data_IF_470985079719
#
_entry.id   IF_470985079719
#
_cell.length_a   1.000
_cell.length_b   1.000
_cell.length_c   1.000
_cell.angle_alpha   90.00
_cell.angle_beta   90.00
_cell.angle_gamma   90.00
#
_symmetry.space_group_name_H-M   'P 1'
#
loop_
_entity.id
_entity.type
_entity.pdbx_description
1 polymer ?
#
# COMPACT_ATOMS: atom_id res chain seq x y z
N UNK A 1 -17.57 -9.77 11.98
CA UNK A 1 -17.13 -8.49 12.91
C UNK A 1 -15.86 -7.77 11.93
N UNK A 2 -16.12 -6.70 12.13
CA UNK A 2 -15.45 -5.27 10.92
C UNK A 2 -14.10 -5.34 11.19
N UNK A 3 -12.37 -5.55 10.76
CA UNK A 3 -11.52 -5.24 11.33
C UNK A 3 -11.32 -3.79 10.63
N UNK A 4 -10.84 -3.07 11.25
CA UNK A 4 -10.37 -1.77 10.62
C UNK A 4 -8.78 -2.29 10.94
N UNK A 5 -7.63 -1.69 9.64
CA UNK A 5 -6.30 -1.92 9.26
C UNK A 5 -5.92 -0.35 9.27
N UNK A 6 -4.87 0.36 9.84
CA UNK A 6 -4.60 1.70 10.29
C UNK A 6 -2.94 1.48 9.42
N UNK A 7 -2.93 2.20 8.66
CA UNK A 7 -1.75 2.65 7.97
C UNK A 7 -0.72 3.52 8.83
N UNK A 8 -0.18 3.12 10.20
CA UNK A 8 0.32 3.77 11.31
C UNK A 8 1.60 5.12 10.43
N UNK A 9 2.58 4.29 8.95
CA UNK A 9 3.14 5.01 8.73
C UNK A 9 3.05 6.34 8.29
N UNK A 10 1.86 6.53 7.47
CA UNK A 10 1.17 7.65 7.10
C UNK A 10 0.39 8.60 8.34
N UNK A 11 -0.22 7.65 9.68
CA UNK A 11 -0.40 8.62 10.61
C UNK A 11 0.88 8.79 11.29
N UNK A 12 2.08 8.67 11.69
CA UNK A 12 3.08 9.01 11.77
C UNK A 12 3.55 9.96 11.14
N UNK A 13 4.12 10.13 10.30
CA UNK A 13 4.63 11.04 9.37
C UNK A 13 3.52 12.02 8.91
N UNK A 14 2.97 12.23 9.18
CA UNK A 14 1.47 13.65 9.26
C UNK A 14 1.63 14.51 10.42
N UNK A 15 1.66 13.44 11.55
CA UNK A 15 1.91 14.15 12.59
C UNK A 15 2.66 14.44 13.05
N UNK A 16 4.01 13.61 12.28
CA UNK A 16 5.31 14.57 13.21
C UNK A 16 5.61 15.86 11.87
N UNK A 17 5.28 15.71 10.62
CA UNK A 17 4.89 17.16 10.06
C UNK A 17 4.07 18.32 10.27
N UNK A 18 3.15 17.72 11.07
CA UNK A 18 2.51 18.34 11.56
C UNK A 18 2.87 19.45 12.89
N UNK A 19 4.08 18.69 13.45
CA UNK A 19 4.59 19.34 14.38
C UNK A 19 5.94 19.76 14.31
N UNK A 20 6.36 20.23 13.01
CA UNK A 20 7.88 20.28 12.88
C UNK A 20 8.53 21.73 13.50
N UNK A 21 7.28 22.30 13.57
CA UNK A 21 7.93 23.77 13.94
C UNK A 21 7.22 23.64 15.63
N UNK A 22 6.95 22.38 16.09
CA UNK A 22 5.97 22.46 17.19
C UNK A 22 6.66 21.58 18.31
N UNK A 23 6.00 21.22 19.60
CA UNK A 23 6.27 20.85 20.36
C UNK A 23 6.02 19.14 20.25
N UNK A 24 6.90 18.25 20.72
CA UNK A 24 6.61 16.75 21.11
C UNK A 24 5.23 16.56 21.50
N UNK A 25 4.52 17.39 22.29
CA UNK A 25 3.21 17.30 22.82
C UNK A 25 2.09 17.44 21.70
N UNK A 26 2.51 18.60 20.96
CA UNK A 26 1.80 18.56 19.73
C UNK A 26 1.74 17.65 18.38
N UNK A 27 3.28 17.09 18.21
CA UNK A 27 2.78 15.56 17.40
C UNK A 27 2.13 14.10 18.04
N UNK A 28 2.10 14.13 18.82
CA UNK A 28 1.70 13.49 19.96
C UNK A 28 0.15 13.68 20.35
N UNK A 29 -0.52 14.35 20.64
CA UNK A 29 -1.86 15.16 20.03
C UNK A 29 -2.64 14.78 18.93
N UNK A 30 -1.85 15.11 18.25
CA UNK A 30 -1.91 14.76 16.33
C UNK A 30 -1.94 13.26 16.26
N UNK A 31 -1.67 12.72 16.98
CA UNK A 31 -2.04 11.42 16.57
C UNK A 31 -2.97 10.70 17.01
N UNK A 32 -2.79 11.00 17.88
CA UNK A 32 -4.68 10.82 19.30
C UNK A 32 -5.70 11.45 18.18
N UNK A 33 -5.81 12.51 17.84
CA UNK A 33 -7.18 13.05 16.90
C UNK A 33 -6.90 11.91 15.71
N UNK A 34 -5.67 11.63 14.45
CA UNK A 34 -5.69 11.00 13.71
C UNK A 34 -6.74 9.81 14.06
N UNK A 35 -5.99 8.54 14.51
CA UNK A 35 -6.04 7.84 15.17
C UNK A 35 -7.99 7.71 15.66
N UNK A 36 -8.12 8.65 16.14
CA UNK A 36 -9.58 8.56 17.02
C UNK A 36 -11.23 8.88 15.98
N UNK A 37 -10.25 9.90 15.29
CA UNK A 37 -11.13 10.73 13.76
C UNK A 37 -11.42 9.40 13.10
N UNK A 38 -10.40 8.15 12.74
CA UNK A 38 -9.99 7.35 12.08
C UNK A 38 -11.57 6.18 12.12
N UNK A 39 -11.35 5.80 14.03
CA UNK A 39 -12.41 5.05 14.71
C UNK A 39 -13.83 5.21 14.67
N UNK A 40 -13.74 6.55 14.56
CA UNK A 40 -15.50 7.41 14.80
C UNK A 40 -15.67 7.59 13.51
N UNK A 41 -15.08 7.65 12.40
CA UNK A 41 -15.65 7.29 11.06
C UNK A 41 -15.88 6.36 10.05
N UNK A 42 -14.83 5.53 10.88
CA UNK A 42 -15.36 3.43 10.65
C UNK A 42 -16.11 2.89 11.53
N UNK A 43 -16.44 3.26 13.05
CA UNK A 43 -17.41 2.77 13.46
C UNK A 43 -18.84 3.43 12.93
N UNK A 44 -19.11 4.40 12.82
CA UNK A 44 -20.28 5.38 12.12
C UNK A 44 -20.80 4.11 10.61
N UNK A 45 -20.00 2.99 10.03
CA UNK A 45 -19.81 2.55 9.05
C UNK A 45 -20.45 1.09 9.09
N UNK A 46 -19.97 0.42 9.90
CA UNK A 46 -19.34 -1.03 10.41
C UNK A 46 -19.27 -0.86 11.99
N UNK A 47 -20.51 -1.07 12.96
CA UNK A 47 -20.37 -1.81 13.83
C UNK A 47 -20.55 -2.70 14.53
N UNK A 48 -19.71 -3.95 15.74
CA UNK A 48 -18.51 -3.53 16.33
C UNK A 48 -17.87 -3.78 15.35
N UNK A 49 -16.52 -3.12 15.84
CA UNK A 49 -15.35 -3.34 14.44
C UNK A 49 -14.18 -3.51 16.01
N UNK A 50 -13.20 -4.22 15.73
CA UNK A 50 -11.85 -4.39 16.31
C UNK A 50 -10.98 -3.49 14.65
N UNK A 51 -9.68 -3.14 15.68
CA UNK A 51 -8.59 -2.13 14.74
C UNK A 51 -7.20 -2.53 15.30
N UNK A 52 -6.44 -2.57 14.14
CA UNK A 52 -4.97 -3.23 14.03
C UNK A 52 -4.42 -1.38 13.27
N UNK A 53 -2.86 -1.04 13.73
CA UNK A 53 -2.03 0.04 13.51
C UNK A 53 -0.87 -0.88 13.13
N UNK A 54 -0.44 -0.54 12.05
CA UNK A 54 0.79 -1.21 11.34
C UNK A 54 1.95 -0.22 11.37
N UNK A 55 3.10 -0.38 11.45
CA UNK A 55 4.18 0.53 11.27
C UNK A 55 5.41 -0.52 9.95
N UNK A 56 6.25 -0.05 9.61
CA UNK A 56 6.71 -0.52 8.82
C UNK A 56 8.18 -0.58 9.50
N UNK A 57 8.59 -1.70 9.77
CA UNK A 57 10.18 -1.85 10.71
C UNK A 57 11.47 -1.65 9.81
N UNK A 58 12.20 -3.44 9.98
CA UNK A 58 13.74 -3.14 9.78
C UNK A 58 13.73 -4.24 8.61
N UNK A 59 14.36 -4.20 7.23
CA UNK A 59 14.41 -4.56 6.36
C UNK A 59 12.74 -5.06 5.32
N UNK A 60 13.91 -5.25 4.02
CA UNK A 60 12.83 -4.74 3.10
C UNK A 60 12.88 -6.20 2.11
N UNK A 61 12.25 -6.85 1.82
CA UNK A 61 12.60 -8.06 0.99
C UNK A 61 12.91 -7.39 -0.31
N UNK A 62 12.09 -6.02 -1.07
CA UNK A 62 12.18 -5.63 -2.56
C UNK A 62 13.26 -4.83 -2.33
N UNK A 63 14.32 -4.92 -1.33
CA UNK A 63 15.89 -4.10 -1.46
C UNK A 63 16.58 -5.52 -2.54
N UNK A 64 16.56 -6.76 -1.79
CA UNK A 64 16.84 -8.03 -2.50
C UNK A 64 16.74 -8.40 -3.81
N UNK A 65 15.24 -8.41 -4.20
CA UNK A 65 14.70 -8.44 -5.60
C UNK A 65 14.95 -7.50 -6.92
N UNK A 66 15.25 -6.02 -5.92
CA UNK A 66 15.16 -4.82 -7.17
C UNK A 66 16.47 -4.85 -8.14
N UNK A 67 16.72 -5.51 -9.03
CA UNK A 67 18.29 -5.38 -9.89
C UNK A 67 18.32 -4.62 -11.20
N UNK A 68 17.04 -3.61 -11.49
CA UNK A 68 17.12 -2.84 -12.84
C UNK A 68 17.15 -1.25 -12.21
N UNK A 69 16.43 -0.65 -11.35
CA UNK A 69 16.67 0.11 -9.97
C UNK A 69 17.10 -0.12 -8.67
N UNK A 70 17.73 0.63 -7.89
CA UNK A 70 17.60 0.78 -6.32
C UNK A 70 16.25 0.93 -6.16
N UNK A 71 15.74 -0.03 -5.54
CA UNK A 71 14.13 -0.17 -4.66
C UNK A 71 14.35 1.41 -3.98
N UNK A 72 13.51 2.13 -3.70
CA UNK A 72 13.34 3.68 -3.51
C UNK A 72 15.05 4.34 -2.93
N UNK A 73 15.44 4.51 -3.60
CA UNK A 73 16.95 5.25 -4.06
C UNK A 73 16.76 6.77 -4.04
N UNK A 74 15.68 7.14 -4.54
CA UNK A 74 15.39 8.50 -4.65
C UNK A 74 14.96 8.94 -3.08
N UNK A 75 14.81 8.05 -2.21
CA UNK A 75 14.83 8.77 -0.46
C UNK A 75 15.80 8.96 -0.09
N UNK A 76 17.08 8.42 -0.50
CA UNK A 76 18.55 8.47 0.98
C UNK A 76 18.62 9.75 1.36
N UNK A 77 18.25 10.87 0.76
CA UNK A 77 18.45 11.99 1.53
C UNK A 77 17.24 12.90 1.80
N UNK A 78 16.05 12.23 2.01
CA UNK A 78 14.80 13.14 2.56
C UNK A 78 14.95 12.85 3.88
N UNK A 79 15.16 13.98 4.52
CA UNK A 79 15.37 14.71 5.86
C UNK A 79 14.13 14.11 6.82
N UNK A 80 13.81 13.14 7.81
CA UNK A 80 12.82 12.82 8.69
C UNK A 80 12.29 13.73 9.52
N UNK A 81 10.59 14.17 9.96
CA UNK A 81 10.69 15.03 10.55
C UNK A 81 11.05 14.76 12.04
N UNK A 82 11.22 15.86 12.89
CA UNK A 82 12.39 15.34 13.92
C UNK A 82 11.07 14.72 15.04
N UNK A 83 10.08 14.67 15.15
CA UNK A 83 9.41 14.14 16.07
C UNK A 83 8.68 12.47 15.63
N UNK A 84 9.26 12.05 14.53
CA UNK A 84 8.81 10.70 14.00
C UNK A 84 9.29 9.63 14.93
N UNK A 85 10.31 9.39 15.58
CA UNK A 85 10.86 8.57 16.67
C UNK A 85 9.86 8.44 17.48
N UNK A 86 9.77 9.67 18.51
CA UNK A 86 8.38 9.84 19.66
C UNK A 86 7.17 9.08 19.14
N UNK A 87 6.83 9.84 17.88
CA UNK A 87 5.41 9.29 17.20
C UNK A 87 5.46 7.83 16.77
N UNK A 88 6.27 6.93 16.76
CA UNK A 88 6.06 6.08 16.35
C UNK A 88 6.42 5.25 17.32
N UNK A 89 6.95 5.44 18.53
CA UNK A 89 6.76 5.13 19.74
C UNK A 89 5.57 4.92 20.53
N UNK A 90 4.87 6.05 20.85
CA UNK A 90 3.48 6.13 21.10
C UNK A 90 2.80 5.33 20.41
N UNK A 91 2.52 5.14 18.83
CA UNK A 91 2.10 4.11 18.07
C UNK A 91 1.70 2.80 18.54
N UNK A 92 3.42 2.33 19.01
CA UNK A 92 3.43 1.31 19.81
C UNK A 92 2.41 1.36 21.18
N UNK A 93 3.23 2.10 22.03
CA UNK A 93 2.73 2.04 23.62
C UNK A 93 0.86 2.13 23.42
N UNK A 94 0.77 3.30 23.08
CA UNK A 94 -0.60 3.67 23.29
C UNK A 94 -2.01 2.75 22.33
N UNK A 95 -1.48 2.86 20.98
CA UNK A 95 -2.04 1.88 20.54
C UNK A 95 -1.80 0.66 19.51
N UNK A 96 -1.11 0.39 20.20
CA UNK A 96 -0.54 -1.26 19.94
C UNK A 96 -0.38 -1.42 18.69
N UNK A 97 0.35 -0.55 17.75
CA UNK A 97 1.17 -0.91 16.57
C UNK A 97 1.87 -1.77 16.37
N UNK A 98 1.43 -3.03 15.84
CA UNK A 98 2.30 -4.03 14.80
C UNK A 98 3.12 -3.50 14.21
N UNK A 99 4.76 -3.54 14.46
CA UNK A 99 6.05 -3.08 13.51
C UNK A 99 6.41 -4.36 12.99
N UNK A 100 6.38 -3.92 11.52
CA UNK A 100 6.72 -5.70 10.48
C UNK A 100 8.35 -5.71 10.48
N UNK A 101 8.93 -7.05 10.42
CA UNK A 101 9.87 -7.25 9.70
C UNK A 101 9.93 -8.25 8.62
N UNK A 102 11.41 -7.44 7.94
CA UNK A 102 11.72 -8.14 6.65
C UNK A 102 10.68 -7.81 5.28
N UNK A 103 9.49 -6.61 5.60
CA UNK A 103 8.58 -6.32 4.92
C UNK A 103 7.48 -5.29 5.42
N UNK A 104 6.95 -4.51 4.63
CA UNK A 104 6.71 -3.26 4.92
C UNK A 104 5.11 -3.20 5.31
N UNK A 105 4.70 -2.23 6.14
CA UNK A 105 3.60 -2.28 6.90
C UNK A 105 2.36 -2.69 6.09
N UNK A 106 2.44 -1.75 4.45
CA UNK A 106 1.69 -2.26 3.74
C UNK A 106 1.34 -3.60 3.31
N UNK A 107 1.90 -4.23 3.19
CA UNK A 107 2.42 -5.82 3.02
C UNK A 107 1.42 -6.75 4.59
N UNK A 108 1.91 -6.18 5.73
CA UNK A 108 1.27 -7.04 6.64
C UNK A 108 -0.15 -6.36 6.71
N UNK A 109 -0.73 -5.18 6.14
CA UNK A 109 -2.53 -4.71 5.96
C UNK A 109 -2.79 -4.98 4.94
N UNK A 110 -2.45 -5.73 4.25
CA UNK A 110 -2.73 -6.75 2.73
C UNK A 110 -3.00 -7.79 3.24
N UNK A 111 -1.95 -8.45 3.93
CA UNK A 111 -1.68 -9.99 4.70
C UNK A 111 -3.68 -10.21 5.35
N UNK A 112 -3.84 -9.49 6.72
CA UNK A 112 -4.73 -9.14 7.37
C UNK A 112 -6.19 -8.73 6.83
N UNK A 113 -6.03 -8.31 5.54
CA UNK A 113 -6.81 -7.94 4.83
C UNK A 113 -7.58 -8.77 4.16
N UNK A 114 -6.85 -9.82 3.36
CA UNK A 114 -6.87 -10.78 2.72
C UNK A 114 -7.45 -11.73 3.70
N UNK A 115 -7.00 -12.00 4.93
CA UNK A 115 -7.79 -13.16 6.02
C UNK A 115 -8.98 -12.67 6.37
N UNK A 116 -9.53 -11.67 6.27
CA UNK A 116 -10.70 -10.96 6.94
C UNK A 116 -11.98 -10.61 5.96
N UNK A 117 -11.10 -10.53 4.61
CA UNK A 117 -12.03 -10.48 3.37
C UNK A 117 -12.97 -9.14 3.31
N UNK A 118 -14.20 -9.04 2.79
CA UNK A 118 -14.93 -7.92 2.24
C UNK A 118 -15.20 -7.20 3.77
N UNK A 119 -15.07 -7.64 5.23
CA UNK A 119 -15.51 -7.25 5.70
C UNK A 119 -14.62 -6.40 6.73
N UNK A 120 -13.10 -6.76 5.70
CA UNK A 120 -12.11 -5.08 6.05
C UNK A 120 -12.30 -3.62 5.72
N UNK A 121 -12.15 -3.06 6.47
CA UNK A 121 -11.97 -1.34 6.43
C UNK A 121 -9.95 -1.10 6.04
N UNK A 122 -9.56 -0.82 5.12
CA UNK A 122 -8.28 -0.48 5.05
C UNK A 122 -8.15 1.42 5.29
N UNK A 123 -7.60 2.19 5.97
CA UNK A 123 -7.83 3.51 6.35
C UNK A 123 -6.25 3.56 5.95
N UNK A 124 -6.06 4.09 4.99
CA UNK A 124 -4.77 5.16 4.49
C UNK A 124 -5.04 6.21 3.56
N UNK A 125 -4.27 7.13 3.35
CA UNK A 125 -3.98 7.80 1.98
C UNK A 125 -3.35 7.29 0.83
N UNK A 126 -2.19 6.28 1.49
CA UNK A 126 -1.55 5.77 -0.19
C UNK A 126 -2.66 5.03 -0.88
N UNK A 127 -2.06 5.10 -2.30
CA UNK A 127 -3.04 4.90 -3.47
C UNK A 127 -2.51 3.29 -3.37
N UNK A 128 -1.90 2.73 -3.02
CA UNK A 128 -1.39 1.62 -3.06
C UNK A 128 -1.94 0.58 -2.84
N UNK A 129 -2.81 1.03 -1.58
CA UNK A 129 -3.97 0.57 -0.87
C UNK A 129 -4.72 -0.14 -1.84
N UNK A 130 -5.22 0.23 -2.87
CA UNK A 130 -6.20 -0.25 -4.06
C UNK A 130 -5.86 -1.13 -4.61
N UNK A 131 -4.97 -1.76 -4.24
CA UNK A 131 -4.46 -3.36 -4.86
C UNK A 131 -5.42 -4.00 -3.77
N UNK A 132 -5.82 -3.99 -2.86
CA UNK A 132 -6.29 -4.84 -1.93
C UNK A 132 -8.13 -4.71 -1.76
N UNK A 133 -8.54 -6.18 -2.19
CA UNK A 133 -10.44 -5.69 -2.34
C UNK A 133 -11.12 -5.79 -0.96
N UNK A 134 -11.16 -4.67 -1.18
CA UNK A 134 -12.22 -4.13 0.49
C UNK A 134 -12.76 -2.47 0.48
N UNK A 135 -12.97 -2.08 1.53
CA UNK A 135 -13.51 -0.69 1.52
C UNK A 135 -12.49 -0.14 1.94
N UNK A 136 -12.14 1.29 1.81
CA UNK A 136 -11.35 1.97 1.80
C UNK A 136 -11.81 3.40 2.08
N UNK A 137 -11.15 3.55 3.60
CA UNK A 137 -10.88 4.89 3.65
C UNK A 137 -10.06 5.98 3.81
N UNK A 138 -9.80 7.35 3.25
CA UNK A 138 -8.75 7.93 2.95
C UNK A 138 -9.11 9.12 3.46
N UNK A 139 -8.69 8.95 5.06
CA UNK A 139 -8.81 10.06 6.32
C UNK A 139 -7.48 11.25 5.35
N UNK A 140 -7.15 11.36 5.01
CA UNK A 140 -7.05 12.72 4.29
C UNK A 140 -7.81 13.38 3.85
N UNK A 141 -8.58 13.04 2.97
CA UNK A 141 -9.72 13.61 2.44
C UNK A 141 -11.01 13.20 2.36
N UNK A 142 -11.66 12.69 3.45
CA UNK A 142 -12.32 11.95 4.28
C UNK A 142 -13.34 11.31 3.15
N UNK A 143 -12.30 10.40 2.08
CA UNK A 143 -13.41 9.49 1.18
C UNK A 143 -13.67 7.95 1.71
N UNK A 144 -14.73 7.72 0.77
CA UNK A 144 -14.79 6.25 0.79
C UNK A 144 -15.02 5.62 -0.59
N UNK A 145 -14.10 4.53 -0.34
CA UNK A 145 -14.51 3.69 -1.81
C UNK A 145 -14.37 2.19 -1.22
N UNK A 146 -14.65 1.68 -2.47
CA UNK A 146 -14.99 -0.32 -2.08
C UNK A 146 -13.82 -0.71 -3.82
N UNK A 147 -12.85 -1.33 -3.46
CA UNK A 147 -12.76 -2.01 -4.57
C UNK A 147 -13.02 -3.26 -4.33
N UNK A 148 -13.16 -3.95 -5.84
CA UNK A 148 -13.53 -5.81 -5.88
C UNK A 148 -12.36 -6.05 -6.27
N UNK A 149 -12.01 -7.46 -6.37
CA UNK A 149 -11.26 -8.22 -6.43
C UNK A 149 -10.08 -7.92 -8.12
N UNK A 150 -11.43 -7.71 -9.38
CA UNK A 150 -10.82 -7.16 -10.42
C UNK A 150 -10.70 -5.78 -10.47
N UNK A 151 -10.80 -4.96 -9.77
CA UNK A 151 -10.25 -3.76 -9.73
C UNK A 151 -9.06 -3.50 -8.79
N UNK A 152 -8.90 -4.92 -7.69
CA UNK A 152 -7.31 -4.35 -7.31
C UNK A 152 -6.54 -4.86 -8.08
N UNK A 153 -6.79 -6.24 -9.02
CA UNK A 153 -6.01 -6.52 -10.05
C UNK A 153 -5.61 -5.78 -11.00
N UNK A 154 -6.85 -4.77 -11.59
CA UNK A 154 -6.23 -4.02 -12.82
C UNK A 154 -5.36 -2.72 -12.26
N UNK A 155 -5.82 -2.07 -11.18
CA UNK A 155 -4.68 -1.21 -10.56
C UNK A 155 -3.39 -1.74 -10.31
N UNK A 156 -3.01 -2.76 -9.94
CA UNK A 156 -1.64 -3.83 -9.41
C UNK A 156 -0.88 -3.61 -11.08
N UNK A 157 -1.91 -4.30 -12.15
CA UNK A 157 -1.24 -4.11 -13.49
C UNK A 157 -1.01 -2.74 -14.13
N UNK A 158 -1.92 -2.00 -13.98
CA UNK A 158 -1.60 -0.52 -14.16
C UNK A 158 -0.20 0.14 -13.32
N UNK A 159 -0.42 -0.12 -12.38
CA UNK A 159 1.29 0.22 -11.75
C UNK A 159 2.56 -0.42 -12.33
N UNK A 160 2.14 -1.78 -12.74
CA UNK A 160 3.67 -2.52 -13.73
C UNK A 160 3.75 -1.62 -15.08
N UNK A 161 2.79 -0.89 -15.73
CA UNK A 161 2.72 -0.10 -16.67
C UNK A 161 3.37 1.02 -16.33
N UNK A 162 2.86 1.81 -15.33
CA UNK A 162 3.21 3.00 -14.76
C UNK A 162 4.40 3.46 -14.20
N UNK A 163 4.76 1.84 -13.46
CA UNK A 163 5.82 2.20 -12.40
C UNK A 163 5.54 2.93 -11.39
N UNK A 164 6.15 3.20 -10.04
CA UNK A 164 5.79 4.23 -8.90
C UNK A 164 7.24 4.69 -8.78
N UNK A 165 7.33 6.01 -8.94
CA UNK A 165 8.40 6.96 -8.73
C UNK A 165 8.55 7.17 -7.35
N UNK A 166 7.96 7.07 -6.53
CA UNK A 166 8.03 7.26 -5.01
C UNK A 166 8.70 6.11 -4.63
N UNK A 167 8.97 4.86 -5.31
CA UNK A 167 9.57 3.74 -4.58
C UNK A 167 10.70 3.95 -5.80
N UNK A 168 10.37 4.58 -6.89
CA UNK A 168 12.02 4.00 -7.87
C UNK A 168 11.52 3.13 -8.66
N UNK A 169 10.71 3.01 -9.12
CA UNK A 169 10.26 1.67 -9.88
C UNK A 169 9.61 2.22 -11.37
N UNK A 170 10.74 2.04 -12.22
CA UNK A 170 10.70 2.62 -13.53
C UNK A 170 9.65 1.97 -14.44
N UNK A 171 8.37 2.52 -14.99
CA UNK A 171 7.13 1.65 -15.55
C UNK A 171 7.89 1.85 -17.28
N UNK A 172 6.85 1.61 -17.91
CA UNK A 172 7.11 1.47 -19.44
C UNK A 172 7.69 3.60 -19.96
N UNK A 173 8.32 3.77 -20.64
CA UNK A 173 8.84 4.77 -21.51
C UNK A 173 7.56 5.31 -21.71
N UNK A 174 6.92 6.96 -21.34
CA UNK A 174 5.76 7.46 -21.17
C UNK A 174 4.67 6.58 -21.28
N UNK A 175 4.42 5.94 -20.73
CA UNK A 175 3.54 5.12 -20.10
C UNK A 175 2.83 5.72 -18.69
N UNK A 176 1.70 6.83 -19.19
CA UNK A 176 0.84 7.30 -17.67
C UNK A 176 0.02 6.48 -17.70
N UNK A 177 -1.07 7.02 -16.28
CA UNK A 177 -1.98 6.94 -16.06
C UNK A 177 -3.24 6.19 -16.62
N UNK A 178 -3.51 7.34 -17.93
CA UNK A 178 -4.21 7.20 -19.07
C UNK A 178 -4.04 5.92 -20.24
N UNK A 179 -2.97 6.18 -20.30
CA UNK A 179 -2.48 5.22 -21.66
C UNK A 179 -2.44 3.68 -20.97
N UNK A 180 -1.86 4.05 -19.91
CA UNK A 180 -2.08 2.25 -18.96
C UNK A 180 -3.30 2.21 -18.72
N UNK A 181 -4.57 2.72 -18.30
CA UNK A 181 -6.08 2.52 -18.39
C UNK A 181 -6.45 1.84 -20.23
N UNK A 182 -6.04 2.77 -21.08
CA UNK A 182 -6.22 2.36 -22.50
C UNK A 182 -6.09 0.88 -22.86
N UNK A 183 -4.65 0.18 -22.35
CA UNK A 183 -3.86 -0.72 -22.22
C UNK A 183 -4.28 -1.76 -21.69
N UNK A 184 -5.06 -1.76 -20.69
CA UNK A 184 -5.88 -2.82 -20.33
C UNK A 184 -7.51 -2.56 -20.28
N UNK A 185 -8.05 -1.83 -20.78
CA UNK A 185 -9.11 -1.47 -20.81
C UNK A 185 -10.68 -2.61 -21.22
N UNK A 186 -10.08 -3.66 -22.01
CA UNK A 186 -10.84 -4.22 -22.61
C UNK A 186 -10.75 -5.49 -21.77
N UNK A 187 -9.59 -5.78 -20.75
CA UNK A 187 -9.34 -6.88 -19.99
C UNK A 187 -10.58 -7.42 -19.17
N UNK A 188 -10.94 -8.47 -19.05
CA UNK A 188 -11.64 -9.30 -18.16
C UNK A 188 -11.72 -10.03 -17.17
N UNK A 189 -10.40 -10.44 -16.97
CA UNK A 189 -9.45 -11.35 -16.16
C UNK A 189 -8.25 -11.15 -16.05
N UNK A 190 -7.43 -11.49 -15.21
CA UNK A 190 -6.06 -11.34 -14.98
C UNK A 190 -5.13 -11.91 -15.95
N UNK A 191 -5.76 -13.12 -16.84
CA UNK A 191 -4.98 -13.74 -17.65
C UNK A 191 -4.80 -12.64 -19.09
N UNK A 192 -6.13 -11.67 -19.09
CA UNK A 192 -5.77 -10.52 -20.25
C UNK A 192 -5.00 -9.27 -19.67
N UNK A 193 -5.26 -9.16 -18.40
CA UNK A 193 -4.86 -7.89 -17.95
C UNK A 193 -2.88 -8.34 -18.01
N UNK A 194 -2.70 -9.58 -17.87
CA UNK A 194 -0.96 -9.87 -18.09
C UNK A 194 -0.44 -9.99 -19.74
N UNK A 195 -1.67 -10.56 -20.57
CA UNK A 195 -1.09 -10.35 -22.04
C UNK A 195 -1.12 -9.31 -22.43
N UNK A 196 -1.68 -8.25 -21.86
CA UNK A 196 -1.90 -6.94 -22.23
C UNK A 196 -0.72 -6.36 -22.25
N UNK A 197 0.02 -6.53 -20.94
CA UNK A 197 1.37 -6.10 -20.37
C UNK A 197 2.50 -6.62 -20.63
N UNK A 198 2.26 -7.94 -21.18
CA UNK A 198 3.52 -9.05 -21.84
C UNK A 198 3.48 -7.94 -23.13
N UNK A 199 2.19 -7.91 -24.20
CA UNK A 199 2.95 -7.08 -25.50
C UNK A 199 3.41 -5.70 -25.27
N UNK A 200 2.83 -4.82 -24.30
CA UNK A 200 3.11 -3.70 -23.62
C UNK A 200 4.65 -3.52 -23.96
N UNK A 201 5.02 -4.40 -23.08
CA UNK A 201 6.79 -4.19 -22.77
C UNK A 201 7.71 -5.48 -23.53
N UNK A 202 6.91 -5.72 -24.96
CA UNK A 202 7.24 -6.65 -26.18
C UNK A 202 8.16 -8.26 -25.79
N UNK A 203 7.23 -8.46 -24.74
CA UNK A 203 8.12 -10.07 -24.48
C UNK A 203 9.19 -9.81 -23.07
N UNK A 204 9.43 -8.76 -22.22
CA UNK A 204 10.33 -8.29 -21.46
C UNK A 204 10.15 -9.25 -19.98
N UNK A 205 9.39 -10.32 -20.29
CA UNK A 205 9.07 -10.96 -18.77
C UNK A 205 9.76 -11.07 -17.49
N UNK A 206 11.67 -11.45 -17.53
CA UNK A 206 11.95 -10.58 -16.83
C UNK A 206 11.97 -9.37 -16.26
N UNK A 207 11.72 -7.80 -16.93
CA UNK A 207 11.45 -6.57 -16.62
C UNK A 207 9.97 -6.65 -15.65
N UNK A 208 8.78 -7.00 -16.76
CA UNK A 208 8.14 -7.23 -15.86
C UNK A 208 7.33 -8.52 -14.45
N UNK A 209 8.25 -9.10 -14.35
CA UNK A 209 8.15 -9.92 -13.48
C UNK A 209 9.26 -9.27 -11.96
N UNK A 210 9.84 -8.77 -12.62
CA UNK A 210 10.75 -7.51 -11.57
C UNK A 210 9.91 -6.44 -11.32
N UNK A 211 9.11 -5.51 -12.00
CA UNK A 211 8.60 -4.14 -11.73
C UNK A 211 7.11 -5.59 -10.91
N UNK A 212 6.43 -6.82 -11.42
CA UNK A 212 5.50 -7.40 -10.20
C UNK A 212 6.09 -7.37 -9.09
N UNK A 213 7.15 -7.48 -9.11
CA UNK A 213 7.22 -8.52 -7.20
C UNK A 213 7.50 -7.57 -6.24
N UNK A 214 8.19 -6.00 -6.93
CA UNK A 214 7.97 -4.85 -6.16
C UNK A 214 7.03 -3.95 -5.95
N UNK A 215 5.71 -4.16 -7.19
CA UNK A 215 4.51 -3.47 -6.92
C UNK A 215 3.51 -4.30 -6.16
N UNK A 216 3.68 -5.69 -5.89
CA UNK A 216 2.94 -6.48 -5.72
C UNK A 216 2.95 -6.41 -4.29
N UNK A 217 1.26 -6.24 -3.55
CA UNK A 217 1.18 -6.12 -1.93
C UNK A 217 0.77 -7.49 -1.71
N UNK A 218 2.04 -8.15 -0.49
CA UNK A 218 1.55 -9.60 -0.08
C UNK A 218 -0.25 -10.02 0.48
N UNK A 219 -0.30 -11.29 -0.12
CA UNK A 219 -1.41 -11.44 0.57
C UNK A 219 -1.12 -12.47 1.55
N UNK A 220 -0.36 -12.91 1.47
CA UNK A 220 0.20 -14.00 2.53
C UNK A 220 1.63 -13.78 2.95
N UNK A 221 1.95 -14.41 4.32
CA UNK A 221 3.25 -13.91 4.81
C UNK A 221 4.47 -14.89 3.71
N UNK A 222 5.50 -14.05 3.38
CA UNK A 222 6.52 -15.33 2.64
C UNK A 222 6.25 -14.96 1.12
N UNK A 223 5.18 -14.47 0.73
CA UNK A 223 4.63 -14.48 -0.71
C UNK A 223 5.35 -13.83 -1.82
N UNK A 224 6.00 -14.21 -2.72
CA UNK A 224 6.46 -13.52 -4.13
C UNK A 224 5.50 -13.53 -5.18
N UNK A 225 5.21 -12.54 -5.83
CA UNK A 225 4.40 -12.57 -6.82
C UNK A 225 4.62 -13.49 -8.10
N UNK A 226 3.96 -14.11 -8.52
CA UNK A 226 4.00 -15.23 -9.35
C UNK A 226 3.02 -14.76 -10.96
N UNK A 227 3.49 -15.20 -12.34
CA UNK A 227 2.84 -14.89 -13.43
C UNK A 227 1.73 -15.49 -13.34
N UNK A 228 0.14 -15.51 -13.93
CA UNK A 228 -0.84 -16.20 -13.84
C UNK A 228 -0.48 -17.27 -15.23
N UNK A 229 -0.58 -19.11 -14.23
CA UNK A 229 -0.47 -19.72 -15.50
C UNK A 229 -1.08 -19.62 -16.86
N UNK A 230 -0.92 -20.47 -17.64
CA UNK A 230 -1.27 -20.36 -18.80
C UNK A 230 -2.66 -20.83 -19.31
N UNK A 231 -3.40 -20.37 -19.32
CA UNK A 231 -4.92 -21.29 -19.85
C UNK A 231 -4.60 -22.29 -20.64
N UNK A 232 -4.81 -23.68 -20.36
CA UNK A 232 -4.65 -24.80 -21.18
C UNK A 232 -5.81 -24.91 -22.03
N UNK A 233 -5.29 -24.54 -22.93
CA UNK A 233 -6.23 -23.97 -24.42
C UNK A 233 -7.38 -25.83 -24.89
#
# INVERSE_FOLDING_TARGET
MTKVLIDGDIVAYRSAFHAQDKSLKAAIDKVDELINTILQRTLFVAAPHEYQVYLTGKGNFRFDIAKSYEYKGNRKDTAKPIHLTDVREHLIKKWGAIVSDGEEADDLIAIEATRYGPSTIVASVDKDMLQIPCRHYNFGRDEWYTVDDFGGLKFFYKQILTGDNADNIVGLYRIGPAKAEKILGDAKDEQDLWDSVMKAYGGDIERVVENARLLWLRRKEGELWQPPQKREG
#
